data_IF_171425427785
#
_entry.id   IF_171425427785
#
_cell.length_a   1.000
_cell.length_b   1.000
_cell.length_c   1.000
_cell.angle_alpha   90.00
_cell.angle_beta   90.00
_cell.angle_gamma   90.00
#
_symmetry.space_group_name_H-M   'P 1'
#
loop_
_entity.id
_entity.type
_entity.pdbx_description
1 polymer ?
#
# COMPACT_ATOMS: atom_id res chain seq x y z
N UNK A 1 -4.97 -11.00 12.55
CA UNK A 1 -5.88 -9.97 12.14
C UNK A 1 -7.02 -9.31 12.87
N UNK A 2 -6.60 -8.16 13.54
CA UNK A 2 -7.57 -7.65 14.44
C UNK A 2 -8.26 -6.98 13.88
N UNK A 3 -9.58 -6.53 14.31
CA UNK A 3 -10.35 -5.33 13.77
C UNK A 3 -10.18 -4.41 12.87
N UNK A 4 -9.47 -3.86 13.77
CA UNK A 4 -8.76 -2.25 13.55
C UNK A 4 -7.59 -2.54 12.10
N UNK A 5 -7.00 -3.40 11.78
CA UNK A 5 -6.12 -3.45 10.82
C UNK A 5 -7.15 -3.82 9.50
N UNK A 6 -8.29 -5.03 9.63
CA UNK A 6 -9.20 -4.75 8.85
C UNK A 6 -9.74 -3.43 8.28
N UNK A 7 -10.19 -2.67 9.58
CA UNK A 7 -10.83 -1.50 8.29
C UNK A 7 -9.45 -0.54 8.15
N UNK A 8 -8.31 -0.26 8.41
CA UNK A 8 -7.75 0.07 8.17
C UNK A 8 -7.11 -0.20 7.10
N UNK A 9 -7.24 -1.43 6.36
CA UNK A 9 -6.71 -2.08 5.07
C UNK A 9 -8.07 -1.32 4.25
N UNK A 10 -9.28 -1.64 4.68
CA UNK A 10 -10.33 -1.03 3.68
C UNK A 10 -10.02 -0.12 3.61
N UNK A 11 -9.94 1.02 4.63
CA UNK A 11 -9.91 2.53 4.45
C UNK A 11 -8.82 3.10 2.92
N UNK A 12 -7.57 2.18 3.36
CA UNK A 12 -6.27 2.70 2.80
C UNK A 12 -6.78 2.30 1.32
N UNK A 13 -7.54 1.17 0.79
CA UNK A 13 -8.08 0.79 -0.60
C UNK A 13 -8.83 1.64 -0.85
N UNK A 14 -10.10 2.09 -0.09
CA UNK A 14 -11.23 2.70 -0.59
C UNK A 14 -10.24 3.97 -0.89
N UNK A 15 -9.49 5.01 -0.23
CA UNK A 15 -8.75 6.00 -0.65
C UNK A 15 -8.04 6.01 -2.17
N UNK A 16 -7.70 4.99 -2.58
CA UNK A 16 -7.17 5.36 -3.59
C UNK A 16 -7.70 4.08 -4.93
N UNK A 17 -8.60 3.38 -4.30
CA UNK A 17 -9.26 2.52 -5.54
C UNK A 17 -10.52 3.51 -6.46
N UNK A 18 -9.63 3.50 -7.67
CA UNK A 18 -10.47 4.19 -9.30
C UNK A 18 -11.38 3.05 -9.74
N UNK A 19 -12.41 3.82 -10.31
CA UNK A 19 -13.25 2.69 -10.64
C UNK A 19 -12.80 2.84 -12.43
N UNK A 20 -12.03 3.42 -13.10
CA UNK A 20 -11.61 3.96 -14.27
C UNK A 20 -10.81 3.35 -14.83
N UNK A 21 -10.76 2.29 -15.55
CA UNK A 21 -9.69 1.62 -16.59
C UNK A 21 -8.99 3.30 -17.55
N UNK A 22 -9.47 4.04 -17.38
CA UNK A 22 -9.55 5.48 -18.30
C UNK A 22 -8.28 6.34 -18.55
N UNK A 23 -7.01 5.90 -17.84
CA UNK A 23 -6.31 6.78 -18.78
C UNK A 23 -5.44 5.62 -19.67
N UNK A 24 -5.72 5.19 -20.83
CA UNK A 24 -5.09 4.88 -21.83
C UNK A 24 -3.93 5.86 -22.17
N UNK A 25 -2.40 5.31 -21.71
CA UNK A 25 -1.76 6.31 -22.02
C UNK A 25 -1.72 6.70 -23.57
N UNK A 26 -1.04 7.30 -24.37
CA UNK A 26 -1.09 7.73 -25.96
C UNK A 26 -0.47 6.85 -26.82
N UNK A 27 0.02 5.87 -26.15
CA UNK A 27 0.93 4.56 -26.94
C UNK A 27 0.02 3.44 -26.80
N UNK A 28 -1.70 3.72 -26.04
CA UNK A 28 -2.30 2.37 -25.70
C UNK A 28 -1.49 1.68 -24.25
N UNK A 29 -0.79 1.82 -24.22
CA UNK A 29 -0.22 0.99 -22.54
C UNK A 29 -0.87 1.75 -21.41
N UNK A 30 -1.85 0.82 -20.57
CA UNK A 30 -2.58 0.92 -19.20
C UNK A 30 -1.26 0.84 -18.64
N UNK A 31 -1.30 2.62 -17.61
CA UNK A 31 -0.56 2.85 -16.59
C UNK A 31 -0.67 1.14 -15.83
N UNK A 32 0.62 0.78 -15.37
CA UNK A 32 0.87 -0.14 -14.23
C UNK A 32 0.26 0.86 -12.41
N UNK A 33 -0.15 1.88 -12.85
CA UNK A 33 0.01 2.61 -11.98
C UNK A 33 -1.13 2.57 -11.02
N UNK A 34 -1.67 1.27 -10.39
CA UNK A 34 -2.75 1.14 -9.44
C UNK A 34 -2.18 1.23 -8.42
N UNK A 35 -1.98 2.04 -7.25
CA UNK A 35 -2.19 2.33 -6.16
C UNK A 35 -0.50 1.75 -4.46
N UNK A 36 0.16 1.20 -5.60
CA UNK A 36 1.35 0.44 -4.56
C UNK A 36 2.32 1.22 -4.00
N UNK A 37 2.67 2.50 -4.60
CA UNK A 37 3.71 3.60 -4.03
C UNK A 37 2.41 4.76 -3.60
N UNK A 38 1.43 4.83 -3.79
CA UNK A 38 0.19 5.93 -2.63
C UNK A 38 -0.02 5.00 -0.90
N UNK A 39 -0.48 3.74 -1.42
CA UNK A 39 -0.35 2.91 -0.39
C UNK A 39 0.27 2.68 0.69
N UNK A 40 2.03 2.30 -0.04
CA UNK A 40 3.12 2.14 0.97
C UNK A 40 3.40 3.20 1.19
N UNK A 41 3.42 4.62 0.85
CA UNK A 41 3.51 6.12 1.72
C UNK A 41 2.69 6.08 2.39
N UNK A 42 1.14 6.08 2.14
CA UNK A 42 0.07 6.46 3.77
C UNK A 42 0.38 5.97 4.37
N UNK A 43 0.71 4.06 3.79
CA UNK A 43 0.70 2.95 5.41
C UNK A 43 2.09 3.37 5.88
N UNK A 44 3.20 4.08 5.12
CA UNK A 44 4.59 4.12 6.34
C UNK A 44 4.29 5.25 6.98
N UNK A 45 3.92 6.45 6.54
CA UNK A 45 3.46 7.46 7.42
C UNK A 45 2.70 7.07 8.26
N UNK A 46 1.37 6.58 7.90
CA UNK A 46 0.45 5.52 9.87
C UNK A 46 1.51 5.04 10.13
N UNK A 47 2.03 4.16 10.12
CA UNK A 47 3.19 3.40 10.66
C UNK A 47 3.94 4.51 11.99
N UNK A 48 4.58 5.32 10.95
CA UNK A 48 5.86 6.57 12.42
C UNK A 48 4.07 7.20 13.08
N UNK A 49 3.28 7.58 12.60
CA UNK A 49 2.27 8.20 13.58
C UNK A 49 2.20 7.12 14.46
N UNK A 50 1.80 5.75 14.48
CA UNK A 50 1.83 5.32 15.72
C UNK A 50 2.91 4.60 16.29
N UNK A 51 4.02 5.64 16.23
CA UNK A 51 5.53 5.43 16.59
C UNK A 51 6.28 3.70 16.12
N UNK A 52 6.23 3.12 15.14
CA UNK A 52 6.15 1.95 14.32
C UNK A 52 7.68 2.42 13.58
N UNK A 53 8.77 1.76 13.85
CA UNK A 53 9.86 1.53 12.76
C UNK A 53 9.33 1.15 11.62
N UNK A 54 9.42 1.33 10.77
CA UNK A 54 9.05 1.07 9.23
C UNK A 54 10.58 1.30 8.18
N UNK A 55 10.16 0.75 7.10
CA UNK A 55 10.90 1.17 5.59
C UNK A 55 9.82 1.09 4.40
N UNK A 56 10.16 2.76 3.56
CA UNK A 56 9.60 2.21 2.43
C UNK A 56 10.52 1.41 1.39
N UNK A 57 9.61 0.02 1.06
CA UNK A 57 10.48 -0.61 -0.12
C UNK A 57 10.13 -0.33 -1.50
N UNK A 58 11.29 0.16 -2.24
CA UNK A 58 10.82 0.45 -3.93
C UNK A 58 11.40 -1.43 -4.25
N UNK A 59 10.97 -1.79 -4.59
CA UNK A 59 11.26 -3.07 -4.85
C UNK A 59 10.66 -3.47 -5.93
N UNK A 60 10.24 -5.19 -6.13
CA UNK A 60 9.86 -5.93 -7.11
C UNK A 60 8.81 -7.53 -6.64
N UNK A 61 8.06 -7.61 -7.11
CA UNK A 61 7.18 -9.19 -6.76
C UNK A 61 7.02 -9.63 -7.40
N UNK A 62 6.94 -11.18 -7.09
CA UNK A 62 7.64 -12.40 -8.15
C UNK A 62 5.82 -13.25 -7.11
N UNK A 63 4.80 -13.23 -8.13
CA UNK A 63 3.68 -13.83 -7.80
C UNK A 63 3.18 -15.65 -8.49
N UNK A 64 3.23 -16.19 -7.93
CA UNK A 64 2.63 -17.57 -8.62
C UNK A 64 2.16 -18.75 -7.41
N UNK A 65 2.42 -20.04 -7.76
CA UNK A 65 2.36 -21.59 -7.36
C UNK A 65 2.82 -22.34 -7.71
N UNK A 66 2.54 -23.88 -7.70
CA UNK A 66 3.40 -24.85 -8.44
C UNK A 66 2.79 -24.93 -9.76
N UNK A 67 1.48 -24.48 -10.30
CA UNK A 67 1.45 -24.43 -11.66
C UNK A 67 1.70 -23.35 -12.65
N UNK A 68 1.42 -22.25 -11.79
CA UNK A 68 2.27 -20.75 -12.90
C UNK A 68 2.97 -20.26 -12.08
N UNK A 69 3.58 -19.08 -12.62
CA UNK A 69 4.70 -17.69 -12.29
C UNK A 69 4.06 -16.85 -13.07
N UNK A 70 3.69 -15.64 -12.58
CA UNK A 70 3.40 -14.43 -13.38
C UNK A 70 5.00 -13.58 -13.37
N UNK A 71 5.14 -13.06 -14.47
CA UNK A 71 6.22 -11.99 -14.58
C UNK A 71 6.46 -11.13 -13.53
N UNK A 72 7.83 -10.83 -13.40
CA UNK A 72 8.26 -9.91 -12.33
C UNK A 72 7.74 -8.68 -12.66
N UNK A 73 7.15 -7.86 -11.44
CA UNK A 73 6.76 -6.45 -11.62
C UNK A 73 6.99 -5.20 -10.67
N UNK A 74 7.58 -3.88 -10.74
CA UNK A 74 7.85 -3.12 -9.95
C UNK A 74 6.75 -2.86 -8.97
N UNK A 75 7.07 -3.13 -7.37
CA UNK A 75 6.40 -3.33 -6.99
C UNK A 75 6.40 -2.19 -5.24
N UNK A 76 5.66 -1.40 -4.67
CA UNK A 76 6.21 -0.66 -3.61
C UNK A 76 5.26 -1.42 -2.44
N UNK A 77 6.08 -1.28 -0.91
CA UNK A 77 5.76 -2.21 0.29
C UNK A 77 6.07 -1.40 1.21
N UNK A 78 5.71 -1.66 2.44
CA UNK A 78 6.01 -1.17 4.08
C UNK A 78 6.86 -2.44 4.41
N UNK A 79 7.52 -1.93 4.79
CA UNK A 79 8.63 -2.98 5.82
C UNK A 79 9.00 -2.57 7.15
N UNK A 80 7.95 -3.54 7.70
CA UNK A 80 8.31 -3.25 9.47
C UNK A 80 9.18 -3.69 10.33
N UNK A 81 10.04 -2.72 11.11
CA UNK A 81 11.34 -2.94 11.25
C UNK A 81 11.42 -3.98 12.84
N UNK A 82 10.10 -3.05 13.73
CA UNK A 82 9.77 -3.75 15.19
C UNK A 82 9.63 -5.03 14.96
N UNK A 83 10.00 -6.12 16.29
CA UNK A 83 9.81 -7.29 16.55
C UNK A 83 8.10 -7.83 16.78
N UNK A 84 7.42 -8.31 15.93
CA UNK A 84 8.15 -8.96 15.17
C UNK A 84 8.32 -8.53 13.71
N UNK A 85 9.30 -8.61 12.82
CA UNK A 85 9.69 -7.75 11.77
C UNK A 85 8.44 -8.25 10.73
N UNK A 86 8.18 -7.70 10.00
CA UNK A 86 6.59 -8.01 8.79
C UNK A 86 6.62 -7.13 8.07
N UNK A 87 6.26 -7.76 7.43
CA UNK A 87 5.74 -6.54 5.45
C UNK A 87 4.32 -5.91 5.63
N UNK A 88 3.49 -4.75 5.21
CA UNK A 88 2.23 -4.24 5.15
C UNK A 88 2.46 -4.29 3.91
N UNK A 89 1.31 -4.95 2.93
CA UNK A 89 1.04 -4.40 1.72
C UNK A 89 -0.82 -4.29 1.53
N UNK A 90 -1.50 -3.59 1.45
CA UNK A 90 -2.68 -2.96 1.02
C UNK A 90 -2.82 -2.40 -0.41
N UNK A 91 -2.21 -2.83 -1.09
CA UNK A 91 -2.50 -2.47 -2.36
C UNK A 91 -2.37 -3.60 -3.22
N UNK A 92 -1.90 -4.77 -2.20
CA UNK A 92 -1.89 -5.90 -3.09
C UNK A 92 -3.31 -6.71 -2.95
N UNK A 93 -3.78 -5.88 -4.35
CA UNK A 93 -5.17 -6.76 -4.43
C UNK A 93 -4.71 -7.83 -5.54
N UNK A 94 -4.33 -8.97 -5.36
CA UNK A 94 -4.24 -9.77 -6.27
C UNK A 94 -5.81 -10.36 -7.12
N UNK A 95 -6.09 -9.68 -8.45
CA UNK A 95 -7.25 -9.89 -9.25
C UNK A 95 -7.76 -11.36 -9.09
N UNK A 96 -9.11 -11.11 -9.79
CA UNK A 96 -9.25 -12.11 -10.35
C UNK A 96 -9.09 -12.87 -11.62
N UNK A 97 -7.88 -13.91 -10.50
CA UNK A 97 -8.03 -15.70 -11.53
C UNK A 97 -9.19 -15.79 -11.65
N UNK A 98 -9.96 -16.43 -13.02
CA UNK A 98 -11.56 -16.73 -13.13
C UNK A 98 -11.50 -17.60 -11.91
N UNK A 99 -12.54 -16.89 -11.38
CA UNK A 99 -12.91 -17.75 -9.82
C UNK A 99 -12.29 -16.89 -8.57
N UNK A 100 -11.67 -16.06 -8.32
CA UNK A 100 -11.10 -14.90 -7.06
C UNK A 100 -11.57 -13.69 -7.41
N UNK A 101 -11.87 -12.85 -5.97
CA UNK A 101 -13.32 -11.95 -6.10
C UNK A 101 -12.20 -10.40 -5.65
N UNK A 102 -12.59 -9.64 -6.14
CA UNK A 102 -12.38 -7.85 -5.78
C UNK A 102 -12.35 -7.19 -4.48
N UNK A 103 -13.02 -8.24 -3.15
CA UNK A 103 -13.15 -7.91 -2.21
C UNK A 103 -11.95 -8.97 -1.26
N UNK A 104 -11.50 -8.80 0.32
CA UNK A 104 -11.06 -9.70 0.98
C UNK A 104 -12.05 -10.21 0.97
N UNK A 105 -12.05 -11.73 -0.07
CA UNK A 105 -13.02 -13.11 0.37
C UNK A 105 -12.20 -13.84 0.87
N UNK A 106 -12.96 -13.94 1.89
CA UNK A 106 -12.94 -14.97 3.14
C UNK A 106 -12.25 -16.61 2.47
N UNK A 107 -12.03 -16.87 1.55
CA UNK A 107 -11.38 -17.97 0.70
C UNK A 107 -9.78 -17.50 0.90
N UNK A 108 -9.08 -16.35 0.77
CA UNK A 108 -7.94 -16.12 0.80
C UNK A 108 -7.58 -15.57 1.70
N UNK A 109 -7.86 -16.02 2.89
CA UNK A 109 -6.84 -15.82 4.38
C UNK A 109 -5.66 -16.30 4.57
N UNK A 110 -4.89 -16.55 3.13
CA UNK A 110 -3.78 -17.96 2.92
C UNK A 110 -2.66 -17.25 2.31
N UNK A 111 -2.49 -16.33 1.30
CA UNK A 111 -1.39 -15.92 0.71
C UNK A 111 0.23 -15.83 1.05
N UNK A 112 0.85 -16.60 0.92
CA UNK A 112 2.00 -17.36 0.83
C UNK A 112 2.64 -15.81 1.09
N UNK A 113 3.39 -14.84 2.05
CA UNK A 113 4.59 -13.85 1.92
C UNK A 113 5.37 -13.98 2.19
N UNK A 114 6.76 -13.81 1.63
CA UNK A 114 8.03 -14.26 1.62
C UNK A 114 8.61 -12.47 1.75
N UNK A 115 9.80 -11.93 1.93
CA UNK A 115 10.61 -11.20 2.17
C UNK A 115 12.06 -11.59 1.66
N UNK A 116 12.92 -10.53 0.72
CA UNK A 116 14.26 -11.08 0.03
C UNK A 116 14.54 -9.97 0.26
N UNK A 117 16.12 -10.12 0.57
CA UNK A 117 16.79 -8.91 0.23
C UNK A 117 17.69 -8.87 -1.07
N UNK A 118 17.47 -10.03 -2.02
CA UNK A 118 18.15 -9.79 -3.05
C UNK A 118 17.04 -10.46 -4.23
N UNK A 119 17.42 -10.58 -5.34
CA UNK A 119 16.61 -11.17 -6.22
C UNK A 119 16.42 -13.07 -6.15
N UNK A 120 14.93 -13.58 -5.86
CA UNK A 120 15.30 -14.51 -5.62
C UNK A 120 14.79 -15.61 -6.78
N UNK A 121 15.86 -16.74 -6.29
CA UNK A 121 16.31 -17.99 -7.61
C UNK A 121 15.06 -18.70 -7.67
N UNK A 122 14.66 -19.39 -9.03
CA UNK A 122 13.57 -20.27 -8.73
C UNK A 122 13.87 -21.47 -7.76
N UNK A 123 14.97 -21.95 -6.92
CA UNK A 123 14.99 -22.20 -6.35
C UNK A 123 14.21 -22.10 -4.38
N UNK A 124 14.53 -20.63 -4.56
CA UNK A 124 13.58 -20.19 -3.70
C UNK A 124 12.22 -19.93 -3.30
N UNK A 125 11.48 -19.77 -4.44
CA UNK A 125 10.00 -20.14 -4.85
C UNK A 125 9.73 -21.74 -4.63
N UNK A 126 10.56 -22.39 -5.21
CA UNK A 126 10.14 -23.84 -5.04
C UNK A 126 10.12 -24.09 -3.78
N UNK A 127 10.93 -23.64 -3.10
CA UNK A 127 11.04 -23.99 -1.34
C UNK A 127 10.38 -23.46 -0.41
N UNK A 128 9.52 -22.52 -0.82
CA UNK A 128 8.54 -21.23 -0.36
C UNK A 128 7.30 -22.18 -0.40
N UNK A 129 6.96 -23.37 -2.02
CA UNK A 129 5.97 -23.38 -2.10
C UNK A 129 5.73 -25.03 -1.76
N UNK A 130 6.89 -26.16 -1.29
CA UNK A 130 7.60 -27.12 -1.50
C UNK A 130 6.62 -27.79 -0.82
N UNK A 131 5.81 -27.52 0.22
CA UNK A 131 4.31 -27.97 0.86
C UNK A 131 2.61 -27.33 0.83
N UNK A 132 3.07 -26.63 -0.01
CA UNK A 132 1.94 -25.00 -0.32
C UNK A 132 0.87 -25.48 -1.41
N UNK A 133 -0.21 -25.49 -2.01
CA UNK A 133 -0.61 -25.38 -2.93
C UNK A 133 -1.26 -24.13 -3.24
N UNK A 134 -0.65 -23.29 -1.98
CA UNK A 134 -1.08 -21.69 -1.66
C UNK A 134 -0.80 -20.81 -2.91
N UNK A 135 -1.04 -19.33 -3.14
CA UNK A 135 -0.34 -18.68 -4.10
C UNK A 135 0.49 -17.96 -2.78
N UNK A 136 1.47 -17.49 -3.65
CA UNK A 136 2.67 -17.24 -3.13
C UNK A 136 3.21 -15.53 -3.53
N UNK A 137 2.98 -14.50 -2.81
CA UNK A 137 4.22 -13.44 -3.21
C UNK A 137 5.06 -13.22 -2.73
N UNK A 138 6.32 -13.14 -3.36
CA UNK A 138 7.35 -12.92 -2.95
C UNK A 138 8.03 -11.28 -3.46
N UNK A 139 7.99 -10.48 -2.02
CA UNK A 139 8.98 -9.25 -2.30
C UNK A 139 10.30 -9.06 -2.28
N UNK A 140 10.88 -8.58 -2.63
CA UNK A 140 12.54 -8.06 -3.02
C UNK A 140 12.69 -6.92 -3.08
N UNK A 141 14.07 -6.21 -2.41
CA UNK A 141 13.61 -4.57 -2.58
C UNK A 141 15.40 -5.01 -1.92
N UNK A 142 16.24 -4.69 -3.55
CA UNK A 142 17.89 -4.79 -3.10
C UNK A 142 18.87 -4.01 -2.80
N UNK A 143 17.84 -2.78 -2.97
CA UNK A 143 18.94 -1.74 -3.02
C UNK A 143 18.18 -0.50 -2.67
N UNK A 144 17.03 0.02 -2.59
CA UNK A 144 15.92 0.66 -2.48
C UNK A 144 14.58 1.13 -1.10
N UNK A 145 15.51 0.84 0.20
CA UNK A 145 14.99 0.61 1.67
C UNK A 145 15.29 2.28 1.95
N UNK A 146 14.33 2.83 2.27
CA UNK A 146 14.68 4.18 2.81
C UNK A 146 13.47 4.54 4.33
N UNK A 147 14.45 5.53 5.07
CA UNK A 147 13.16 5.68 6.06
C UNK A 147 12.34 6.65 5.29
N UNK A 148 11.13 6.55 5.83
CA UNK A 148 10.13 7.74 5.58
C UNK A 148 10.15 9.06 6.07
N UNK A 149 10.78 9.81 5.46
CA UNK A 149 10.90 11.17 5.73
C UNK A 149 10.00 12.43 5.20
N UNK A 150 10.58 13.64 5.58
CA UNK A 150 9.92 14.66 5.29
C UNK A 150 9.83 14.93 3.55
N UNK A 151 11.31 14.10 2.92
CA UNK A 151 11.10 14.34 1.54
C UNK A 151 9.46 13.59 0.77
N UNK A 152 9.24 12.44 1.37
CA UNK A 152 8.20 11.86 0.91
C UNK A 152 6.71 12.42 1.25
N UNK A 153 6.80 13.30 2.48
CA UNK A 153 5.66 13.88 2.62
C UNK A 153 5.17 14.96 1.53
N UNK A 154 6.25 15.33 0.99
CA UNK A 154 6.01 16.92 -0.10
C UNK A 154 6.30 16.03 -1.64
N UNK A 155 6.70 14.81 -1.60
CA UNK A 155 6.96 13.91 -2.56
C UNK A 155 4.78 13.88 -4.12
N UNK A 156 5.37 14.56 -4.88
CA UNK A 156 3.74 14.41 -6.01
C UNK A 156 3.54 12.91 -6.47
N UNK A 157 2.25 12.73 -6.62
CA UNK A 157 2.15 11.37 -6.90
C UNK A 157 2.22 11.99 -8.19
N UNK A 158 2.70 11.15 -9.44
CA UNK A 158 2.71 11.31 -10.75
C UNK A 158 1.68 10.75 -11.52
N UNK A 159 1.26 9.64 -10.75
CA UNK A 159 0.26 8.87 -11.22
C UNK A 159 -1.25 9.39 -11.78
N UNK A 160 -1.96 8.43 -12.43
CA UNK A 160 -3.61 9.04 -12.37
C UNK A 160 -4.18 9.73 -11.67
N UNK A 161 -3.85 8.78 -10.37
CA UNK A 161 -4.62 9.25 -9.31
C UNK A 161 -4.29 10.47 -8.66
N UNK A 162 -2.85 10.81 -8.57
CA UNK A 162 -2.18 12.17 -8.12
C UNK A 162 -2.87 12.95 -8.87
N UNK A 163 -2.89 13.11 -10.41
CA UNK A 163 -3.36 14.48 -10.68
C UNK A 163 -4.49 14.52 -10.74
N UNK A 164 -5.15 13.18 -10.81
CA UNK A 164 -7.01 13.68 -10.18
C UNK A 164 -7.43 14.18 -8.70
N UNK A 165 -5.89 13.63 -7.44
CA UNK A 165 -6.25 14.90 -6.38
C UNK A 165 -5.89 16.50 -6.23
N UNK A 166 -4.89 16.17 -7.43
CA UNK A 166 -4.38 18.04 -7.70
C UNK A 166 -5.81 18.86 -8.77
N UNK A 167 -6.92 17.92 -10.12
CA UNK A 167 -7.48 18.80 -10.26
C UNK A 167 -8.67 19.28 -9.32
N UNK A 168 -8.74 18.03 -8.05
CA UNK A 168 -10.07 18.10 -7.10
C UNK A 168 -9.67 19.64 -6.29
N UNK A 169 -8.46 19.28 -5.47
CA UNK A 169 -7.94 19.91 -4.28
C UNK A 169 -6.88 20.84 -4.68
N UNK A 170 -6.77 21.38 -6.19
CA UNK A 170 -5.75 22.36 -6.25
C UNK A 170 -3.76 21.70 -5.87
N UNK A 171 -3.89 21.19 -5.17
CA UNK A 171 -2.69 20.36 -4.95
C UNK A 171 -2.32 19.00 -4.19
N UNK A 172 -1.24 18.56 -3.72
CA UNK A 172 -0.96 16.86 -3.21
C UNK A 172 -0.77 17.69 -2.06
N UNK A 173 -0.48 18.79 -1.72
CA UNK A 173 0.75 19.16 -0.70
C UNK A 173 -0.36 18.80 1.29
N UNK A 174 0.49 18.36 1.48
CA UNK A 174 -0.13 17.65 2.72
C UNK A 174 -1.45 16.79 3.16
N UNK A 175 -1.75 16.25 1.64
CA UNK A 175 -3.37 15.44 1.59
C UNK A 175 -2.92 14.10 1.96
N UNK A 176 -1.45 13.45 1.51
CA UNK A 176 -1.23 12.04 1.93
C UNK A 176 -0.65 11.99 3.94
N UNK A 177 -0.24 13.19 4.08
CA UNK A 177 0.01 12.77 5.48
C UNK A 177 -1.07 13.25 6.39
N UNK A 178 -2.37 14.30 5.61
CA UNK A 178 -3.63 13.65 6.67
C UNK A 178 -4.54 12.36 6.25
N UNK A 179 -4.27 11.54 4.98
CA UNK A 179 -4.80 10.39 5.10
C UNK A 179 -4.05 9.62 5.77
N UNK A 180 -3.24 9.54 6.32
CA UNK A 180 -2.09 8.85 7.20
C UNK A 180 -2.54 9.02 8.29
N UNK A 181 -2.70 10.19 8.90
CA UNK A 181 -3.02 10.28 10.26
C UNK A 181 -4.77 9.39 10.28
N UNK A 182 -5.52 10.24 9.51
CA UNK A 182 -6.91 9.59 9.10
C UNK A 182 -6.77 7.86 9.20
N UNK A 183 -5.70 7.27 8.65
CA UNK A 183 -5.60 5.39 8.33
C UNK A 183 -4.94 5.39 10.06
N UNK A 184 -4.23 6.02 10.88
CA UNK A 184 -3.70 5.59 12.23
C UNK A 184 -4.84 5.83 13.20
N UNK A 185 -5.41 6.68 13.35
CA UNK A 185 -6.73 7.10 14.20
C UNK A 185 -7.89 5.89 13.74
N UNK A 186 -7.95 5.55 12.16
CA UNK A 186 -9.00 4.73 12.25
C UNK A 186 -8.65 3.21 12.78
N UNK A 187 -7.02 3.23 12.89
CA UNK A 187 -6.40 1.78 13.33
C UNK A 187 -6.80 1.87 14.72
N UNK A 188 -6.43 2.98 15.34
CA UNK A 188 -6.55 3.30 17.38
C UNK A 188 -7.89 3.12 17.58
N UNK A 189 -8.80 2.59 16.94
CA UNK A 189 -10.22 3.19 16.61
C UNK A 189 -11.03 4.12 17.10
N UNK A 190 -10.61 5.23 17.16
CA UNK A 190 -10.71 6.70 17.42
C UNK A 190 -11.14 6.94 16.43
N UNK A 191 -11.35 7.53 15.23
CA UNK A 191 -12.14 7.76 14.12
C UNK A 191 -13.19 6.69 13.44
N UNK A 192 -13.99 6.72 13.06
CA UNK A 192 -15.18 5.92 12.65
C UNK A 192 -15.00 6.04 10.74
N UNK A 193 -14.89 4.82 10.25
CA UNK A 193 -14.61 5.12 9.08
C UNK A 193 -15.38 4.04 8.60
N UNK A 194 -16.64 4.75 7.16
CA UNK A 194 -18.16 4.09 7.01
C UNK A 194 -17.79 3.66 5.53
N UNK A 195 -17.57 2.49 5.18
CA UNK A 195 -17.11 1.76 4.28
C UNK A 195 -18.50 1.85 2.97
N UNK A 196 -19.32 2.29 2.77
CA UNK A 196 -20.40 2.82 2.20
C UNK A 196 -19.86 4.48 1.89
N UNK A 197 -19.14 4.75 2.32
CA UNK A 197 -18.56 5.91 1.90
C UNK A 197 -17.88 5.64 0.10
N UNK A 198 -18.01 6.68 -0.88
CA UNK A 198 -17.83 6.79 -2.07
C UNK A 198 -16.22 7.47 -1.96
N UNK A 199 -15.17 7.40 -2.87
CA UNK A 199 -14.22 8.04 -2.85
C UNK A 199 -13.54 8.79 -2.84
N UNK A 200 -14.64 10.05 -3.30
CA UNK A 200 -14.62 11.26 -3.38
C UNK A 200 -14.93 12.43 -2.10
N UNK A 201 -16.33 11.46 -1.55
CA UNK A 201 -16.46 11.80 -0.46
C UNK A 201 -15.40 11.46 0.56
N UNK A 202 -14.82 10.38 0.77
CA UNK A 202 -13.67 10.23 1.15
C UNK A 202 -12.59 11.17 1.35
N UNK A 203 -12.13 11.24 0.66
CA UNK A 203 -10.89 12.64 -0.22
C UNK A 203 -11.83 14.20 0.51
N UNK A 204 -12.63 14.18 0.38
CA UNK A 204 -13.12 15.85 1.15
C UNK A 204 -13.16 15.54 2.27
N UNK A 205 -13.47 14.38 3.03
CA UNK A 205 -13.43 14.38 4.74
C UNK A 205 -11.67 14.58 4.62
N UNK A 206 -11.00 13.46 4.09
CA UNK A 206 -9.75 13.42 4.61
C UNK A 206 -9.12 15.11 4.28
N UNK A 207 -9.75 16.20 3.32
CA UNK A 207 -9.07 17.02 2.63
C UNK A 207 -8.95 18.30 3.46
N UNK A 208 -10.83 18.21 4.29
CA UNK A 208 -11.19 19.05 5.85
C UNK A 208 -10.75 19.34 7.17
N UNK A 209 -9.50 18.23 7.06
CA UNK A 209 -8.84 17.93 8.61
C UNK A 209 -7.84 19.00 8.28
N UNK A 210 -7.81 19.64 9.43
CA UNK A 210 -6.74 21.23 9.75
C UNK A 210 -5.50 20.52 9.33
N UNK A 211 -4.33 21.13 9.14
CA UNK A 211 -2.95 20.92 8.48
C UNK A 211 -2.63 19.77 10.03
N UNK A 212 -2.35 18.93 8.90
CA UNK A 212 -1.59 17.57 10.12
C UNK A 212 0.37 17.04 9.80
N UNK A 213 0.87 18.42 8.70
CA UNK A 213 2.04 17.68 7.93
C UNK A 213 3.23 18.14 8.90
N UNK A 214 2.56 19.32 10.66
CA UNK A 214 3.90 19.24 11.51
C UNK A 214 4.05 18.06 12.32
N UNK A 215 2.54 17.80 12.78
CA UNK A 215 2.47 16.42 13.48
C UNK A 215 3.08 15.00 12.79
N UNK A 216 2.87 14.29 11.43
CA UNK A 216 3.59 13.66 10.71
C UNK A 216 5.10 13.94 10.41
N UNK A 217 5.44 14.86 10.57
CA UNK A 217 6.65 15.20 10.31
C UNK A 217 7.35 14.58 11.53
N UNK A 218 7.10 15.19 12.65
CA UNK A 218 7.75 14.82 14.08
C UNK A 218 7.47 13.44 14.27
N UNK A 219 6.84 12.87 14.37
CA UNK A 219 6.36 11.19 14.27
C UNK A 219 7.54 10.47 12.84
N UNK A 220 7.81 11.11 11.69
CA UNK A 220 8.68 10.84 11.03
C UNK A 220 9.69 10.96 11.52
N UNK A 221 10.55 11.94 12.17
CA UNK A 221 11.86 12.29 12.54
C UNK A 221 11.69 11.23 14.14
N UNK A 222 10.88 10.92 15.12
CA UNK A 222 11.07 10.04 16.02
C UNK A 222 11.07 8.70 15.68
N UNK A 223 10.51 7.98 14.10
CA UNK A 223 10.55 6.93 13.72
C UNK A 223 12.28 6.37 13.55
N UNK A 224 13.26 7.37 13.45
CA UNK A 224 14.73 7.28 12.73
C UNK A 224 15.65 6.37 14.09
#
# INVERSE_FOLDING_TARGET
MEENERRTIRFLRALIQTDEREEQMPNGVVDAGWCCMEHAWVSSMMFCCLGIRVLLCEGMAIIGNKAFQLPVQPHFFTLIEDQPKGIFDSSFEYKSIKGIPRTPSPLHSHLLVAFFTAKPTPSDFKNELKNSKRPLLLLYAAKHKLPPDEAILNRESRTPFGKWLTSKFGSQKGLFAKAAFCAAEVHAGRLHFDASWGRDRLWEEVASIPDKMDFVSECLLKSR
#
